data_IF_196293453550
#
_entry.id   IF_196293453550
#
_cell.length_a   1.000
_cell.length_b   1.000
_cell.length_c   1.000
_cell.angle_alpha   90.00
_cell.angle_beta   90.00
_cell.angle_gamma   90.00
#
_symmetry.space_group_name_H-M   'P 1'
#
loop_
_entity.id
_entity.type
_entity.pdbx_description
1 polymer ?
#
# COMPACT_ATOMS: atom_id res chain seq x y z
N UNK A 1 -25.70 -1.83 -17.33
CA UNK A 1 -24.50 -1.36 -18.29
C UNK A 1 -23.76 -0.40 -18.34
N UNK A 2 -23.44 0.24 -18.84
CA UNK A 2 -22.63 1.72 -18.86
C UNK A 2 -22.89 2.08 -17.50
N UNK A 3 -23.45 2.55 -17.10
CA UNK A 3 -23.37 3.28 -15.15
C UNK A 3 -23.14 2.29 -14.33
N UNK A 4 -22.77 1.31 -14.85
CA UNK A 4 -22.86 0.31 -13.63
C UNK A 4 -21.14 -0.44 -13.93
N UNK A 5 -20.65 -0.73 -15.29
CA UNK A 5 -19.34 -0.95 -15.46
C UNK A 5 -18.52 0.63 -14.55
N UNK A 6 -19.29 1.79 -15.16
CA UNK A 6 -18.26 2.96 -14.58
C UNK A 6 -18.28 2.92 -12.79
N UNK A 7 -19.34 2.64 -12.17
CA UNK A 7 -19.63 2.57 -10.91
C UNK A 7 -18.49 1.48 -10.47
N UNK A 8 -18.41 0.35 -10.96
CA UNK A 8 -17.27 -1.14 -10.33
C UNK A 8 -16.12 -0.37 -10.58
N UNK A 9 -15.72 0.43 -11.97
CA UNK A 9 -14.39 0.99 -12.15
C UNK A 9 -14.30 2.13 -11.21
N UNK A 10 -14.89 3.09 -10.54
CA UNK A 10 -14.70 3.82 -10.02
C UNK A 10 -14.23 3.22 -8.39
N UNK A 11 -15.17 2.44 -7.59
CA UNK A 11 -15.17 1.49 -6.78
C UNK A 11 -13.83 0.76 -6.71
N UNK A 12 -13.48 0.34 -7.40
CA UNK A 12 -11.74 -0.44 -7.66
C UNK A 12 -10.78 0.66 -7.66
N UNK A 13 -11.01 1.98 -8.18
CA UNK A 13 -10.22 2.70 -8.57
C UNK A 13 -9.85 3.69 -6.74
N UNK A 14 -10.88 4.09 -6.21
CA UNK A 14 -11.24 4.43 -4.86
C UNK A 14 -10.61 3.21 -3.57
N UNK A 15 -10.72 1.66 -4.10
CA UNK A 15 -10.00 0.88 -2.89
C UNK A 15 -8.30 0.53 -3.33
N UNK A 16 -8.21 1.14 -4.64
CA UNK A 16 -6.83 1.20 -4.45
C UNK A 16 -5.84 1.96 -4.27
N UNK A 17 -6.88 3.20 -4.22
CA UNK A 17 -6.07 4.58 -3.49
C UNK A 17 -5.97 4.51 -1.97
N UNK A 18 -7.49 3.98 -1.23
CA UNK A 18 -7.11 3.50 0.05
C UNK A 18 -5.92 2.57 0.43
N UNK A 19 -5.32 1.54 -0.43
CA UNK A 19 -4.40 0.25 -0.16
C UNK A 19 -3.33 0.97 -0.35
N UNK A 20 -3.23 2.38 -1.17
CA UNK A 20 -1.61 2.76 -1.31
C UNK A 20 -1.64 3.72 -0.10
N UNK A 21 -2.33 4.55 0.39
CA UNK A 21 -1.74 5.05 1.74
C UNK A 21 -2.35 4.03 2.77
N UNK A 22 -3.24 3.00 3.00
CA UNK A 22 -2.53 1.71 4.03
C UNK A 22 -1.10 1.37 4.22
N UNK A 23 -0.51 1.07 2.92
CA UNK A 23 0.72 0.25 3.00
C UNK A 23 1.71 1.73 2.99
N UNK A 24 1.39 2.77 2.50
CA UNK A 24 2.48 3.68 3.19
C UNK A 24 2.48 3.83 4.47
N UNK A 25 1.11 4.43 5.02
CA UNK A 25 1.01 4.39 7.00
C UNK A 25 1.42 3.08 7.27
N UNK A 26 1.57 1.88 7.02
CA UNK A 26 1.93 0.32 7.84
C UNK A 26 3.32 0.74 7.38
N UNK A 27 3.89 1.25 6.38
CA UNK A 27 5.72 1.07 6.50
C UNK A 27 6.38 1.91 7.15
N UNK A 28 5.36 2.96 7.40
CA UNK A 28 5.61 3.95 8.43
C UNK A 28 5.66 3.69 9.81
N UNK A 29 4.80 3.25 10.37
CA UNK A 29 4.74 2.09 11.54
C UNK A 29 5.58 1.01 11.58
N UNK A 30 6.51 0.49 10.62
CA UNK A 30 6.89 -0.99 10.44
C UNK A 30 8.78 -0.13 10.78
N UNK A 31 8.84 0.96 10.55
CA UNK A 31 9.77 1.84 10.59
C UNK A 31 9.63 2.68 12.22
N UNK A 32 8.63 2.67 12.60
CA UNK A 32 8.58 2.94 14.03
C UNK A 32 8.86 2.05 14.82
N UNK A 33 8.64 1.06 15.01
CA UNK A 33 8.50 -0.18 15.43
C UNK A 33 9.98 -0.69 15.47
N UNK A 34 10.69 -0.54 14.55
CA UNK A 34 12.31 -1.25 14.36
C UNK A 34 12.65 0.00 15.35
N UNK A 35 12.79 1.29 15.41
CA UNK A 35 13.54 2.60 16.05
C UNK A 35 12.73 2.40 17.73
N UNK A 36 12.26 1.59 18.11
CA UNK A 36 11.35 1.45 19.16
C UNK A 36 12.13 0.16 19.61
N UNK A 37 12.27 -1.23 18.97
CA UNK A 37 13.01 -2.29 19.35
C UNK A 37 14.57 -2.07 19.46
N UNK A 38 14.83 -0.90 18.41
CA UNK A 38 16.72 -0.82 19.00
C UNK A 38 16.58 0.17 20.59
N UNK A 39 16.13 0.96 20.67
CA UNK A 39 15.71 1.59 21.74
C UNK A 39 16.14 0.74 23.27
N UNK A 40 14.78 -0.32 23.07
CA UNK A 40 14.62 -0.85 23.95
C UNK A 40 15.79 -2.07 24.32
N UNK A 41 16.67 -2.18 23.52
CA UNK A 41 17.72 -2.90 23.56
C UNK A 41 18.72 -1.96 23.91
N UNK A 42 18.73 -0.87 23.74
CA UNK A 42 20.09 0.37 24.55
C UNK A 42 19.43 0.51 25.66
N UNK A 43 18.40 1.05 25.93
CA UNK A 43 18.24 0.83 27.40
C UNK A 43 18.06 0.32 28.27
N UNK A 44 17.90 -1.71 28.02
CA UNK A 44 18.12 -2.63 28.64
C UNK A 44 19.79 -2.80 28.63
N UNK A 45 20.67 -2.57 28.16
CA UNK A 45 21.70 -2.72 28.45
C UNK A 45 22.56 -1.28 29.09
N UNK A 46 22.09 -0.30 29.22
CA UNK A 46 22.49 0.69 29.71
C UNK A 46 21.86 0.34 31.43
N UNK A 47 20.75 0.00 31.43
CA UNK A 47 19.79 -0.22 32.89
C UNK A 47 21.31 -1.11 33.41
N UNK A 48 21.30 -2.33 32.84
CA UNK A 48 22.72 -3.50 33.18
C UNK A 48 23.99 -2.30 33.57
N UNK A 49 24.32 -1.53 33.02
CA UNK A 49 25.44 -0.85 33.91
C UNK A 49 25.52 0.26 34.32
N UNK A 50 24.92 0.90 34.90
CA UNK A 50 24.26 1.98 35.79
C UNK A 50 24.00 1.37 37.41
N UNK A 51 24.16 2.55 38.51
CA UNK A 51 24.00 2.77 39.28
C UNK A 51 23.00 2.67 40.37
N UNK A 52 22.12 1.90 41.11
CA UNK A 52 21.11 1.56 41.39
C UNK A 52 20.24 3.31 41.75
N UNK A 53 20.44 3.88 41.90
CA UNK A 53 19.58 5.36 42.17
C UNK A 53 19.13 5.93 40.72
N UNK A 54 19.90 5.87 39.41
CA UNK A 54 19.16 6.11 38.12
C UNK A 54 18.51 5.09 37.72
N UNK A 55 18.49 3.77 38.17
CA UNK A 55 17.60 2.67 37.74
C UNK A 55 15.84 3.22 37.32
N UNK A 56 15.39 3.33 38.72
CA UNK A 56 14.19 3.66 38.18
C UNK A 56 13.59 4.83 37.13
N UNK A 57 14.58 5.60 36.55
CA UNK A 57 13.54 6.37 35.86
C UNK A 57 13.97 5.64 34.09
N UNK A 58 15.12 4.87 34.02
CA UNK A 58 14.89 4.16 32.75
C UNK A 58 14.02 3.37 32.63
N UNK A 59 13.78 2.30 33.65
CA UNK A 59 12.93 1.69 33.73
C UNK A 59 11.47 1.78 33.53
N UNK A 60 10.85 2.80 34.44
CA UNK A 60 9.80 3.55 33.66
C UNK A 60 9.74 3.64 31.93
N UNK A 61 10.90 4.45 31.73
CA UNK A 61 10.61 4.28 30.38
C UNK A 61 11.00 3.64 29.55
N UNK A 62 11.34 2.01 29.88
CA UNK A 62 11.55 0.80 29.36
C UNK A 62 10.21 0.25 29.65
N UNK A 63 9.42 0.17 30.21
CA UNK A 63 7.97 0.03 30.51
C UNK A 63 7.12 0.34 29.60
N UNK A 64 6.93 2.24 29.25
CA UNK A 64 6.73 2.64 28.64
C UNK A 64 7.00 2.33 27.11
N UNK A 65 8.15 1.75 26.81
CA UNK A 65 8.79 1.75 25.72
C UNK A 65 8.25 0.47 24.98
N UNK A 66 7.92 -0.64 25.69
CA UNK A 66 7.15 -1.85 25.78
C UNK A 66 5.86 -1.75 25.45
N UNK A 67 5.61 -1.20 26.18
CA UNK A 67 3.70 -0.66 26.02
C UNK A 67 3.52 -0.01 24.63
N UNK A 68 4.18 1.22 24.03
CA UNK A 68 4.13 1.56 22.87
C UNK A 68 4.74 0.24 21.83
N UNK A 69 5.71 -0.55 21.73
CA UNK A 69 5.99 -1.76 20.60
C UNK A 69 4.42 -2.16 20.58
N UNK A 70 3.67 -3.15 22.07
CA UNK A 70 3.13 -3.92 21.45
C UNK A 70 1.45 -2.83 20.94
N UNK A 71 1.40 -1.50 21.41
CA UNK A 71 0.48 -0.93 20.62
C UNK A 71 0.60 -1.15 19.15
N UNK A 72 2.16 -0.71 18.74
CA UNK A 72 2.00 -0.45 17.58
C UNK A 72 2.14 -1.82 16.74
N UNK A 73 2.26 -2.50 17.29
CA UNK A 73 2.40 -4.19 16.86
C UNK A 73 0.55 -4.43 16.22
N UNK A 74 -0.17 -3.82 17.62
CA UNK A 74 -1.24 -3.83 16.91
C UNK A 74 -2.03 -3.53 15.94
N UNK A 75 -1.44 -2.08 15.74
CA UNK A 75 -1.47 -1.02 14.98
C UNK A 75 -1.74 -1.14 13.57
N UNK A 76 -0.30 -2.04 13.14
CA UNK A 76 0.19 -3.28 12.10
C UNK A 76 -0.20 -4.10 11.59
N UNK A 77 -0.75 -5.21 12.43
CA UNK A 77 -1.84 -6.15 12.53
C UNK A 77 -3.53 -5.82 11.96
N UNK A 78 -4.36 -4.87 12.84
CA UNK A 78 -4.84 -4.24 12.20
C UNK A 78 -5.24 -3.33 10.82
N UNK A 79 -3.90 -2.66 10.39
CA UNK A 79 -3.81 -2.53 8.88
C UNK A 79 -3.50 -3.81 8.00
N UNK A 80 -3.07 -4.79 8.61
CA UNK A 80 -3.04 -5.95 7.69
C UNK A 80 -4.20 -6.39 7.54
N UNK A 81 -5.49 -6.51 8.01
CA UNK A 81 -6.28 -7.04 8.40
C UNK A 81 -7.31 -5.99 7.33
N UNK A 82 -7.46 -4.91 7.28
CA UNK A 82 -7.88 -4.21 7.02
C UNK A 82 -7.62 -4.25 4.99
N UNK A 83 -5.96 -4.41 5.21
CA UNK A 83 -5.73 -4.28 3.69
C UNK A 83 -5.84 -6.04 3.20
N UNK A 84 -5.86 -6.78 3.33
CA UNK A 84 -6.69 -8.56 3.37
C UNK A 84 -8.13 -7.99 2.69
N UNK A 85 -9.03 -7.54 3.52
CA UNK A 85 -10.68 -6.85 2.92
C UNK A 85 -10.78 -6.25 1.95
N UNK A 86 -9.70 -5.01 1.72
CA UNK A 86 -9.45 -4.46 0.72
C UNK A 86 -9.12 -5.17 -1.04
N UNK A 87 -8.15 -5.92 -0.59
CA UNK A 87 -7.73 -6.82 -1.53
C UNK A 87 -8.64 -8.17 -2.18
N UNK A 88 -9.40 -8.37 -0.96
CA UNK A 88 -10.60 -9.28 -1.69
C UNK A 88 -11.84 -8.50 -2.52
N UNK A 89 -12.12 -7.39 -1.68
CA UNK A 89 -13.12 -6.62 -1.97
C UNK A 89 -12.68 -6.01 -3.78
N UNK A 90 -11.61 -5.49 -3.69
CA UNK A 90 -11.08 -5.51 -5.34
C UNK A 90 -11.15 -6.63 -6.23
N UNK A 91 -10.75 -7.77 -5.69
CA UNK A 91 -10.60 -8.95 -6.45
C UNK A 91 -12.35 -8.96 -7.13
N UNK A 92 -13.16 -9.44 -6.07
CA UNK A 92 -14.46 -9.79 -6.64
C UNK A 92 -14.99 -8.39 -7.11
N UNK A 93 -14.81 -7.42 -7.25
CA UNK A 93 -15.67 -6.54 -8.19
C UNK A 93 -14.33 -6.24 -9.14
N UNK A 94 -13.40 -6.91 -9.65
CA UNK A 94 -12.62 -6.81 -10.53
C UNK A 94 -12.49 -8.12 -11.77
N UNK A 95 -13.30 -9.53 -11.14
CA UNK A 95 -13.52 -10.27 -11.67
C UNK A 95 -15.22 -9.91 -12.05
N UNK A 96 -15.93 -9.13 -11.82
CA UNK A 96 -17.12 -9.07 -11.99
C UNK A 96 -17.01 -7.75 -13.14
N UNK A 97 -16.42 -6.92 -13.17
CA UNK A 97 -15.84 -5.86 -14.28
C UNK A 97 -15.41 -6.75 -15.61
N UNK A 98 -14.81 -7.76 -14.97
CA UNK A 98 -13.73 -7.76 -15.96
C UNK A 98 -14.82 -9.52 -17.26
N UNK A 99 -15.53 -9.66 -16.12
CA UNK A 99 -16.56 -10.28 -16.74
C UNK A 99 -17.50 -9.68 -18.24
N UNK A 100 -17.85 -8.80 -17.28
CA UNK A 100 -18.71 -7.71 -18.19
C UNK A 100 -18.05 -7.16 -19.31
N UNK A 101 -16.90 -7.02 -19.61
CA UNK A 101 -15.86 -6.16 -20.63
C UNK A 101 -15.77 -7.14 -21.29
N UNK A 102 -15.33 -8.65 -21.17
CA UNK A 102 -14.96 -9.92 -21.55
C UNK A 102 -16.54 -10.37 -22.75
N UNK A 103 -17.46 -9.78 -22.60
CA UNK A 103 -18.82 -10.33 -22.41
C UNK A 103 -19.27 -8.84 -23.53
N UNK A 104 -18.84 -7.78 -23.32
CA UNK A 104 -18.79 -6.34 -24.39
C UNK A 104 -18.19 -5.99 -25.41
N UNK A 105 -17.13 -6.45 -24.82
CA UNK A 105 -16.04 -6.15 -26.10
C UNK A 105 -14.90 -7.18 -26.16
N UNK A 106 -14.71 -8.47 -25.29
CA UNK A 106 -14.07 -9.37 -25.82
C UNK A 106 -12.65 -8.94 -25.16
N UNK A 107 -12.51 -7.64 -24.47
CA UNK A 107 -11.04 -7.52 -24.36
C UNK A 107 -11.44 -6.60 -22.70
N UNK A 108 -10.46 -7.05 -22.04
CA UNK A 108 -10.54 -6.19 -20.39
C UNK A 108 -9.66 -5.31 -20.66
N UNK A 109 -10.17 -4.10 -19.83
CA UNK A 109 -9.85 -2.71 -20.06
C UNK A 109 -8.91 -2.73 -18.71
N UNK A 110 -7.42 -2.12 -18.86
CA UNK A 110 -7.22 -2.03 -17.07
C UNK A 110 -7.15 -0.90 -16.86
N UNK A 111 -7.39 -0.63 -15.56
CA UNK A 111 -7.47 0.26 -14.85
C UNK A 111 -6.10 0.49 -14.11
N UNK A 112 -5.24 1.96 -14.11
CA UNK A 112 -4.65 2.51 -13.86
C UNK A 112 -4.75 3.11 -12.63
N UNK A 113 -3.71 2.49 -11.71
CA UNK A 113 -3.81 3.73 -10.08
C UNK A 113 -2.39 3.97 -9.70
N UNK A 114 -2.79 5.00 -9.24
CA UNK A 114 -1.65 5.83 -8.95
C UNK A 114 -1.71 6.14 -7.73
N UNK A 115 -0.17 6.35 -6.94
CA UNK A 115 -0.08 6.68 -5.69
C UNK A 115 0.29 8.28 -5.77
N UNK A 116 0.57 9.36 -4.69
CA UNK A 116 0.06 10.19 -4.31
C UNK A 116 1.88 10.88 -5.36
N UNK A 117 2.81 10.13 -5.19
CA UNK A 117 3.93 10.47 -5.94
C UNK A 117 4.13 9.99 -7.62
N UNK A 118 2.90 9.65 -8.13
CA UNK A 118 2.99 9.03 -9.49
C UNK A 118 1.40 9.74 -9.98
N UNK A 119 1.35 10.35 -11.46
CA UNK A 119 0.20 10.41 -12.50
C UNK A 119 0.34 9.88 -13.13
N UNK A 120 -0.87 9.48 -13.75
CA UNK A 120 -1.67 8.96 -15.18
C UNK A 120 -2.18 9.85 -15.79
N UNK A 121 -1.97 10.58 -16.91
CA UNK A 121 -2.47 11.48 -17.79
C UNK A 121 -3.63 10.33 -18.50
N UNK A 122 -5.02 10.66 -18.34
CA UNK A 122 -6.04 9.66 -19.64
C UNK A 122 -6.04 9.59 -20.69
N UNK A 123 -5.22 10.83 -21.15
CA UNK A 123 -5.41 11.45 -22.71
C UNK A 123 -3.78 10.68 -23.28
N UNK A 124 -2.87 11.39 -22.63
CA UNK A 124 -1.88 10.66 -23.49
C UNK A 124 -1.64 9.42 -23.15
N UNK A 125 -2.41 8.63 -22.07
CA UNK A 125 -1.80 6.98 -21.68
C UNK A 125 -0.32 7.51 -21.06
N UNK A 126 0.40 8.66 -20.50
CA UNK A 126 1.75 8.68 -20.06
C UNK A 126 1.77 8.19 -18.18
N UNK A 127 1.93 7.74 -17.84
CA UNK A 127 2.32 7.54 -16.43
C UNK A 127 3.51 8.14 -16.27
N UNK A 128 3.60 9.66 -15.40
CA UNK A 128 4.65 10.02 -14.83
C UNK A 128 5.11 9.69 -12.78
N UNK A 129 6.08 9.81 -12.94
CA UNK A 129 6.57 9.42 -11.69
C UNK A 129 7.50 10.48 -11.22
N UNK A 130 7.49 10.80 -9.90
CA UNK A 130 8.17 11.48 -9.26
C UNK A 130 9.18 10.37 -8.73
N UNK A 131 10.10 10.85 -7.60
CA UNK A 131 11.11 10.16 -6.63
C UNK A 131 9.88 9.26 -5.93
N UNK A 132 10.17 7.76 -5.68
CA UNK A 132 9.41 7.10 -5.28
C UNK A 132 7.72 6.93 -5.59
N UNK A 133 7.82 6.95 -6.34
CA UNK A 133 6.20 7.10 -7.09
C UNK A 133 5.80 5.14 -7.18
N UNK A 134 4.98 5.45 -7.13
CA UNK A 134 4.35 3.69 -7.24
C UNK A 134 2.51 3.85 -8.47
N UNK A 135 2.44 3.38 -8.80
CA UNK A 135 1.92 2.71 -10.00
C UNK A 135 1.75 1.03 -10.23
N UNK A 136 -0.08 0.35 -9.91
CA UNK A 136 -0.64 -0.65 -10.20
C UNK A 136 -1.47 -0.93 -11.28
N UNK A 137 -1.64 -1.49 -11.77
CA UNK A 137 -2.99 -2.47 -12.36
C UNK A 137 -3.45 -3.53 -12.06
N UNK A 138 -4.65 -3.84 -11.36
CA UNK A 138 -4.91 -4.67 -11.00
C UNK A 138 -6.09 -5.49 -12.08
N UNK A 139 -5.58 -7.06 -12.00
CA UNK A 139 -5.97 -8.01 -12.96
C UNK A 139 -6.63 -9.01 -12.03
N UNK A 140 -7.49 -9.08 -12.54
CA UNK A 140 -8.44 -10.75 -12.19
C UNK A 140 -9.44 -11.20 -13.51
N UNK A 141 -9.50 -12.11 -13.70
CA UNK A 141 -10.00 -12.80 -15.04
C UNK A 141 -10.30 -14.62 -14.62
N UNK A 142 -10.99 -14.86 -15.16
CA UNK A 142 -11.85 -16.06 -15.28
C UNK A 142 -11.05 -17.31 -16.47
N UNK A 143 -10.68 -16.52 -17.14
CA UNK A 143 -10.51 -17.10 -18.25
C UNK A 143 -9.17 -17.78 -18.24
N UNK A 144 -9.31 -19.02 -18.34
CA UNK A 144 -8.21 -20.23 -17.95
C UNK A 144 -7.00 -20.04 -18.76
N UNK A 145 -6.60 -19.08 -20.13
CA UNK A 145 -6.04 -18.53 -21.04
C UNK A 145 -6.07 -17.06 -21.48
N UNK A 146 -5.41 -15.90 -21.38
CA UNK A 146 -5.62 -14.31 -21.54
C UNK A 146 -3.97 -14.22 -21.96
N UNK A 147 -3.98 -13.29 -22.65
CA UNK A 147 -2.57 -12.64 -23.35
C UNK A 147 -2.80 -11.18 -23.29
N UNK A 148 -1.87 -10.44 -22.32
CA UNK A 148 -1.73 -9.12 -22.45
C UNK A 148 -1.03 -8.58 -23.47
N UNK A 149 -2.02 -7.79 -24.51
CA UNK A 149 -1.45 -7.17 -25.39
C UNK A 149 -1.03 -5.56 -25.34
N UNK A 150 -1.04 -4.93 -23.91
CA UNK A 150 -1.08 -3.69 -23.48
C UNK A 150 0.68 -3.44 -23.59
N UNK A 151 0.90 -2.01 -23.86
CA UNK A 151 2.57 -1.98 -24.59
C UNK A 151 2.47 -0.69 -23.21
N UNK A 152 3.78 -1.09 -22.34
CA UNK A 152 4.42 0.05 -21.54
C UNK A 152 5.06 0.94 -22.08
N UNK A 153 5.50 1.80 -21.95
CA UNK A 153 6.21 3.04 -22.60
C UNK A 153 6.90 3.75 -21.97
N UNK A 154 8.09 3.71 -21.47
CA UNK A 154 9.18 4.72 -20.40
C UNK A 154 9.41 5.59 -20.91
N UNK A 155 9.24 6.95 -21.01
CA UNK A 155 10.02 7.92 -21.49
C UNK A 155 10.87 8.35 -20.83
N UNK A 156 11.98 8.91 -20.53
CA UNK A 156 13.05 9.85 -20.02
C UNK A 156 12.56 11.14 -19.52
N UNK A 157 12.67 11.51 -18.22
CA UNK A 157 12.44 13.19 -18.12
C UNK A 157 14.06 13.65 -19.03
N UNK A 158 13.62 14.26 -19.87
CA UNK A 158 14.78 15.57 -20.01
C UNK A 158 15.08 16.24 -19.22
N UNK A 159 15.79 16.55 -18.39
CA UNK A 159 16.54 17.38 -17.95
C UNK A 159 17.02 18.84 -18.92
N UNK A 160 15.95 19.60 -19.44
CA UNK A 160 16.73 20.89 -19.48
C UNK A 160 17.66 21.32 -18.87
N UNK A 161 18.49 21.42 -19.36
CA UNK A 161 20.27 22.39 -18.22
C UNK A 161 19.98 23.85 -18.28
#
# INVERSE_FOLDING_TARGET
MAGEKSHLTQFIEDMMQQKFRLDASKSEYIEMLNNIKERIIDQSDFINRIDEESVNAFQKQLEADKEHQVLIENIIDQKEEILDMIYNDIYYHLIELSNLEIESSGFITHIITCDEGTSFNKDTKVITFKDEGYAEIPIATTLRKWTDASQVRILPVVREG
#
